data_IF_806541762314
#
_entry.id   IF_806541762314
#
_cell.length_a   1.000
_cell.length_b   1.000
_cell.length_c   1.000
_cell.angle_alpha   90.00
_cell.angle_beta   90.00
_cell.angle_gamma   90.00
#
_symmetry.space_group_name_H-M   'P 1'
#
loop_
_entity.id
_entity.type
_entity.pdbx_description
1 polymer ?
#
# COMPACT_ATOMS: atom_id res chain seq x y z
N UNK A 1 -0.20 -1.22 2.51
CA UNK A 1 -1.41 -1.39 0.84
C UNK A 1 -0.35 -0.14 0.06
N UNK A 2 0.10 -1.59 -1.30
CA UNK A 2 0.41 -0.64 -1.96
C UNK A 2 -0.19 0.14 -3.29
N UNK A 3 0.06 0.84 -4.74
CA UNK A 3 -0.43 1.59 -5.07
C UNK A 3 -1.86 1.99 -5.34
N UNK A 4 -2.07 2.59 -3.34
CA UNK A 4 -2.71 3.50 -3.04
C UNK A 4 -2.78 4.93 -3.55
N UNK A 5 -3.43 5.50 -3.81
CA UNK A 5 -3.55 7.20 -3.80
C UNK A 5 -3.36 7.86 -2.91
N UNK A 6 -2.83 9.01 -2.98
CA UNK A 6 -2.00 9.76 -1.97
C UNK A 6 -3.26 10.39 -0.89
N UNK A 7 -4.43 10.44 -1.76
CA UNK A 7 -5.75 11.06 -0.77
C UNK A 7 -6.94 9.40 -0.48
N UNK A 8 -6.43 8.52 -0.29
CA UNK A 8 -6.82 7.15 -0.18
C UNK A 8 -6.23 6.99 1.49
N UNK A 9 -7.07 6.10 2.51
CA UNK A 9 -6.64 5.46 3.36
C UNK A 9 -8.23 4.90 4.14
N UNK A 10 -7.30 4.28 5.48
CA UNK A 10 -8.63 3.68 5.96
C UNK A 10 -9.00 4.51 7.43
N UNK A 11 -9.74 4.67 8.33
CA UNK A 11 -9.96 5.10 10.40
C UNK A 11 -9.90 3.79 10.98
N UNK A 12 -9.07 4.28 11.91
CA UNK A 12 -9.65 3.49 12.96
C UNK A 12 -11.00 3.17 13.56
N UNK A 13 -10.83 1.59 13.92
CA UNK A 13 -12.33 1.10 13.95
C UNK A 13 -13.63 0.69 12.52
N UNK A 14 -12.55 0.83 11.28
CA UNK A 14 -13.16 0.60 10.16
C UNK A 14 -12.78 -1.06 9.93
N UNK A 15 -13.95 -2.06 9.63
CA UNK A 15 -13.77 -3.57 9.69
C UNK A 15 -13.11 -3.55 7.90
N UNK A 16 -12.24 -4.38 7.69
CA UNK A 16 -11.37 -4.88 6.69
C UNK A 16 -11.46 -6.32 6.37
N UNK A 17 -11.59 -6.91 5.62
CA UNK A 17 -11.32 -7.89 4.75
C UNK A 17 -10.39 -8.08 3.39
N UNK A 18 -9.38 -8.56 4.04
CA UNK A 18 -8.03 -9.63 2.93
C UNK A 18 -8.15 -10.58 2.33
N UNK A 19 -9.23 -10.91 1.47
CA UNK A 19 -8.99 -11.98 0.47
C UNK A 19 -7.79 -12.78 0.29
N UNK A 20 -7.41 -13.79 0.70
CA UNK A 20 -5.93 -14.44 0.32
C UNK A 20 -4.62 -13.93 0.63
N UNK A 21 -4.64 -13.53 2.53
CA UNK A 21 -4.14 -12.86 2.92
C UNK A 21 -2.28 -13.66 2.55
N UNK A 22 -1.33 -12.93 1.89
CA UNK A 22 -0.35 -13.20 2.40
C UNK A 22 0.57 -12.66 3.56
N UNK A 23 0.85 -13.69 4.87
CA UNK A 23 1.58 -13.56 5.94
C UNK A 23 2.91 -13.47 5.44
N UNK A 24 3.38 -12.69 6.06
CA UNK A 24 5.09 -12.86 6.05
C UNK A 24 5.82 -12.12 7.38
N UNK A 25 6.26 -13.10 7.82
CA UNK A 25 7.02 -12.70 9.20
C UNK A 25 8.40 -12.05 9.08
N UNK A 26 8.41 -10.89 9.41
CA UNK A 26 9.79 -10.18 9.17
C UNK A 26 10.77 -9.84 10.43
N UNK A 27 11.87 -10.06 10.27
CA UNK A 27 12.77 -9.97 11.60
C UNK A 27 13.68 -9.65 10.81
N UNK A 28 14.31 -7.88 11.42
CA UNK A 28 15.52 -6.96 10.57
C UNK A 28 16.19 -6.82 11.61
N UNK A 29 17.25 -6.32 11.55
CA UNK A 29 18.10 -5.62 12.56
C UNK A 29 18.68 -4.81 11.74
N UNK A 30 19.01 -3.43 12.38
CA UNK A 30 19.18 -2.32 11.59
C UNK A 30 20.13 -1.53 13.27
N UNK A 31 21.47 -0.97 13.21
CA UNK A 31 21.95 0.40 13.92
C UNK A 31 21.81 -0.82 15.52
N UNK A 32 22.41 -2.20 15.51
CA UNK A 32 21.98 -2.59 16.78
C UNK A 32 20.88 -2.86 17.76
N UNK A 33 19.60 -2.50 16.37
CA UNK A 33 18.57 -2.85 16.90
C UNK A 33 17.69 -3.87 16.13
N UNK A 34 16.44 -4.96 16.90
CA UNK A 34 15.92 -5.72 16.35
C UNK A 34 14.37 -5.43 15.95
N UNK A 35 13.82 -5.40 14.58
CA UNK A 35 12.61 -5.19 14.47
C UNK A 35 12.02 -6.65 14.35
N UNK A 36 11.19 -7.15 14.64
CA UNK A 36 10.39 -8.10 15.02
C UNK A 36 9.02 -8.20 14.15
N UNK A 37 7.71 -8.46 13.63
CA UNK A 37 6.78 -8.21 13.42
C UNK A 37 6.23 -9.15 12.42
N UNK A 38 4.41 -9.26 12.28
CA UNK A 38 4.03 -10.37 11.00
C UNK A 38 3.45 -8.73 10.47
N UNK A 39 3.71 -9.04 8.66
CA UNK A 39 3.44 -7.65 7.52
C UNK A 39 1.99 -9.21 6.80
N UNK A 40 1.33 -8.26 6.22
CA UNK A 40 0.49 -8.43 5.22
C UNK A 40 0.43 -7.47 3.72
N UNK A 41 1.12 -8.41 2.96
CA UNK A 41 1.20 -7.44 1.93
C UNK A 41 0.00 -7.16 0.39
N UNK A 42 -0.43 -5.88 0.68
CA UNK A 42 -2.12 -5.83 0.31
C UNK A 42 -1.78 -4.97 -1.36
N UNK A 43 -1.82 -6.04 -2.36
CA UNK A 43 -0.94 -4.87 -3.71
C UNK A 43 -1.61 -4.23 -4.11
N UNK A 44 -2.81 -4.10 -3.63
CA UNK A 44 -4.03 -2.67 -4.09
C UNK A 44 -5.02 -2.41 -3.05
N UNK A 45 -5.37 -1.32 -2.95
CA UNK A 45 -6.90 -0.92 -1.86
C UNK A 45 -8.07 -1.49 -2.92
N UNK A 46 -8.22 -2.14 -3.90
CA UNK A 46 -9.28 -2.46 -4.73
C UNK A 46 -9.16 -4.22 -4.22
N UNK A 47 -8.10 -4.97 -3.84
CA UNK A 47 -8.20 -6.05 -3.23
C UNK A 47 -8.51 -6.18 -1.89
N UNK A 48 -9.41 -4.86 -1.27
CA UNK A 48 -9.47 -5.08 0.41
C UNK A 48 -11.38 -4.90 0.18
N UNK A 49 -11.89 -5.25 1.17
CA UNK A 49 -13.74 -4.66 1.40
C UNK A 49 -12.86 -3.81 2.92
N UNK A 50 -13.84 -2.82 2.41
CA UNK A 50 -13.87 -2.00 3.72
C UNK A 50 -15.29 -1.69 4.26
N UNK A 51 -15.97 -1.44 5.75
CA UNK A 51 -17.34 -1.56 5.89
C UNK A 51 -17.86 -2.55 5.10
N UNK A 52 -17.86 -3.82 4.61
CA UNK A 52 -18.37 -4.53 3.64
C UNK A 52 -18.74 -4.01 2.38
N UNK A 53 -17.85 -2.96 2.18
CA UNK A 53 -17.75 -2.23 0.36
C UNK A 53 -16.11 -2.41 -0.22
N UNK A 54 -16.43 -2.78 -1.36
CA UNK A 54 -15.15 -2.12 -2.11
C UNK A 54 -14.58 -0.76 -2.43
N UNK A 55 -13.53 -0.90 -2.27
CA UNK A 55 -12.89 0.92 -2.16
C UNK A 55 -13.10 1.19 -3.68
N UNK A 56 -13.28 2.45 -4.14
CA UNK A 56 -13.91 2.96 -5.35
C UNK A 56 -12.50 2.96 -6.50
N UNK A 57 -12.81 3.02 -7.81
CA UNK A 57 -11.62 2.89 -8.42
C UNK A 57 -10.49 4.39 -8.24
N UNK A 58 -10.75 5.43 -7.47
CA UNK A 58 -10.24 6.60 -7.33
C UNK A 58 -9.08 6.13 -6.01
N UNK A 59 -9.52 5.09 -5.50
CA UNK A 59 -8.03 4.75 -4.34
C UNK A 59 -7.06 4.35 -4.83
N UNK A 60 -7.12 4.04 -6.30
CA UNK A 60 -5.70 3.80 -6.86
C UNK A 60 -5.05 5.11 -7.03
N UNK A 61 -3.33 4.82 -7.44
CA UNK A 61 -2.56 5.82 -7.44
C UNK A 61 -3.12 6.25 -9.17
N UNK A 62 -3.32 7.86 -9.56
CA UNK A 62 -3.31 7.76 -10.74
C UNK A 62 -1.97 7.26 -11.79
N UNK A 63 -2.08 7.15 -13.02
CA UNK A 63 -0.75 6.72 -13.90
C UNK A 63 -0.49 8.62 -14.07
N UNK A 64 1.13 8.07 -13.59
CA UNK A 64 2.33 9.08 -14.18
C UNK A 64 3.21 9.00 -15.26
N UNK A 65 2.97 9.68 -15.98
CA UNK A 65 3.86 9.98 -17.18
C UNK A 65 5.38 10.72 -16.90
N UNK A 66 6.51 10.10 -16.50
CA UNK A 66 7.24 11.24 -16.45
C UNK A 66 8.56 11.07 -17.74
N UNK A 67 8.35 12.65 -18.76
CA UNK A 67 8.96 12.97 -19.67
C UNK A 67 10.31 13.02 -18.70
N UNK A 68 11.43 12.44 -19.09
CA UNK A 68 13.18 12.93 -19.36
C UNK A 68 13.79 13.36 -20.54
N UNK A 69 14.06 14.77 -20.88
CA UNK A 69 14.74 15.48 -21.97
C UNK A 69 16.40 14.57 -21.60
N UNK A 70 16.85 14.13 -21.83
CA UNK A 70 18.53 13.78 -21.73
C UNK A 70 19.39 15.36 -22.01
N UNK A 71 18.69 16.23 -23.12
CA UNK A 71 19.26 17.09 -23.45
C UNK A 71 19.09 18.59 -22.76
N UNK A 72 17.96 18.27 -21.75
CA UNK A 72 18.50 19.63 -20.89
C UNK A 72 19.28 19.76 -20.01
N UNK A 73 20.31 21.25 -20.31
CA UNK A 73 21.00 21.44 -19.52
C UNK A 73 20.19 21.52 -17.66
N UNK A 74 21.65 21.80 -16.82
CA UNK A 74 21.29 21.39 -15.49
C UNK A 74 20.59 22.47 -14.72
#
# INVERSE_FOLDING_TARGET
>A
VYNAAPAWGVTVGDALAVPDPLLTQHQHQHQGQTFSFLGVRVPSPLSLVVNGRRPPASALAPPRLALSNPSAPP
#
